data_IF_387602361629
#
_entry.id   IF_387602361629
#
_cell.length_a   1.000
_cell.length_b   1.000
_cell.length_c   1.000
_cell.angle_alpha   90.00
_cell.angle_beta   90.00
_cell.angle_gamma   90.00
#
_symmetry.space_group_name_H-M   'P 1'
#
loop_
_entity.id
_entity.type
_entity.pdbx_description
1 polymer ?
#
# COMPACT_ATOMS: atom_id res chain seq x y z
N UNK A 1 3.44 11.40 -17.05
CA UNK A 1 1.71 11.10 -17.72
C UNK A 1 1.94 9.20 -17.13
N UNK A 2 2.06 10.09 -15.34
CA UNK A 2 2.86 8.53 -14.84
C UNK A 2 1.21 7.14 -14.46
N UNK A 3 1.54 6.16 -15.53
CA UNK A 3 0.34 5.02 -15.42
C UNK A 3 -0.18 4.66 -14.07
N UNK A 4 -1.13 4.97 -13.55
CA UNK A 4 -1.28 4.62 -12.46
C UNK A 4 -1.30 2.68 -11.54
N UNK A 5 -0.42 2.80 -11.66
CA UNK A 5 0.30 1.02 -11.50
C UNK A 5 -0.18 0.92 -9.94
N UNK A 6 -1.51 0.56 -9.80
CA UNK A 6 -1.89 0.34 -8.31
C UNK A 6 -2.25 -0.73 -8.43
N UNK A 7 -1.51 -1.34 -7.13
CA UNK A 7 -1.03 -3.21 -7.02
C UNK A 7 -2.06 -3.27 -5.26
N UNK A 8 -2.67 -4.24 -5.48
CA UNK A 8 -3.54 -4.83 -3.97
C UNK A 8 -2.77 -4.42 -3.05
N UNK A 9 -2.80 -4.01 -2.34
CA UNK A 9 -2.44 -3.84 -0.96
C UNK A 9 -1.70 -5.50 -0.29
N UNK A 10 -3.23 -6.36 -0.30
CA UNK A 10 -2.60 -7.84 -0.25
C UNK A 10 -2.25 -8.56 -0.62
N UNK A 11 -1.14 -8.54 -1.88
CA UNK A 11 -0.46 -9.06 -2.72
C UNK A 11 0.79 -8.76 -2.05
N UNK A 12 0.88 -7.57 -1.98
CA UNK A 12 2.41 -6.75 -0.96
C UNK A 12 2.64 -7.33 0.28
N UNK A 13 1.29 -7.39 0.83
CA UNK A 13 1.44 -8.18 2.49
C UNK A 13 1.86 -9.72 2.53
N UNK A 14 1.14 -10.43 1.28
CA UNK A 14 1.57 -11.55 1.17
C UNK A 14 3.37 -11.47 0.56
N UNK A 15 4.06 -11.04 0.03
CA UNK A 15 5.03 -11.02 -0.71
C UNK A 15 6.25 -10.72 0.75
N UNK A 16 5.32 -9.29 1.52
CA UNK A 16 6.96 -9.21 2.78
C UNK A 16 6.28 -9.65 3.79
N UNK A 17 5.54 -10.49 3.82
CA UNK A 17 4.32 -10.88 5.25
C UNK A 17 4.18 -9.47 5.86
N UNK A 18 3.66 -9.01 5.68
CA UNK A 18 3.55 -7.59 6.25
C UNK A 18 1.53 -7.93 6.63
N UNK A 19 1.47 -7.60 7.54
CA UNK A 19 -0.07 -7.37 8.18
C UNK A 19 -0.70 -5.76 7.16
N UNK A 20 -1.77 -5.64 6.49
CA UNK A 20 -2.52 -4.97 6.45
C UNK A 20 -2.81 -3.80 6.93
N UNK A 21 -3.13 -4.32 8.80
CA UNK A 21 -3.06 -3.52 9.76
C UNK A 21 -1.99 -2.61 9.64
N UNK A 22 -1.10 -2.68 9.18
CA UNK A 22 0.41 -1.82 9.03
C UNK A 22 0.62 -0.82 8.29
N UNK A 23 -0.70 -0.96 6.89
CA UNK A 23 -0.69 -0.42 5.63
C UNK A 23 -1.66 0.81 6.38
N UNK A 24 -2.49 0.31 6.85
CA UNK A 24 -3.76 0.97 7.28
C UNK A 24 -3.25 2.05 8.49
N UNK A 25 -2.10 1.67 9.47
CA UNK A 25 -1.50 2.15 10.60
C UNK A 25 -1.14 3.45 9.54
N UNK A 26 -0.52 3.23 8.79
CA UNK A 26 0.50 3.91 7.97
C UNK A 26 -0.56 5.40 7.20
N UNK A 27 -1.30 5.23 6.36
CA UNK A 27 -2.35 5.97 6.21
C UNK A 27 -3.21 6.42 6.78
N UNK A 28 -3.32 5.84 8.07
CA UNK A 28 -4.01 6.96 9.37
C UNK A 28 -2.75 7.60 9.84
N UNK A 29 -1.61 7.40 9.73
CA UNK A 29 -0.65 8.55 9.97
C UNK A 29 -0.49 9.47 9.09
N UNK A 30 -1.04 9.50 7.82
CA UNK A 30 -1.01 9.78 6.49
C UNK A 30 0.52 9.99 5.81
N UNK A 31 1.46 8.75 6.15
CA UNK A 31 2.48 8.55 5.40
C UNK A 31 2.18 7.94 4.53
N UNK A 32 1.39 6.82 4.09
CA UNK A 32 1.07 6.91 2.92
C UNK A 32 -0.63 7.12 2.35
N UNK A 33 -0.51 6.80 1.08
CA UNK A 33 -2.31 7.05 0.81
C UNK A 33 -2.26 5.77 0.37
N UNK A 34 -3.69 4.78 0.12
CA UNK A 34 -4.09 4.11 -0.15
C UNK A 34 -5.91 4.52 -0.23
N UNK A 35 -5.97 3.37 -1.42
CA UNK A 35 -7.05 3.74 -2.42
C UNK A 35 -8.04 2.74 -2.14
N UNK A 36 -9.29 2.51 -1.48
CA UNK A 36 -10.08 1.25 -1.13
C UNK A 36 -10.91 1.27 -2.14
N UNK A 37 -11.30 -0.28 -3.33
CA UNK A 37 -12.17 0.09 -4.67
C UNK A 37 -12.60 -1.39 -3.68
N UNK A 38 -13.94 -1.99 -3.70
CA UNK A 38 -14.43 -3.47 -3.25
C UNK A 38 -14.03 -3.66 -2.23
N UNK A 39 -13.83 -3.51 -1.19
CA UNK A 39 -12.84 -4.12 -0.24
C UNK A 39 -11.92 -4.37 -0.25
N UNK A 40 -10.94 -4.23 -1.19
CA UNK A 40 -9.86 -4.18 -1.53
C UNK A 40 -9.01 -2.73 -1.96
N UNK A 41 -8.11 -3.12 -0.77
CA UNK A 41 -6.94 -1.81 -0.47
C UNK A 41 -5.99 -1.64 -2.00
N UNK A 42 -6.03 -0.78 -2.27
CA UNK A 42 -4.59 -0.78 -3.61
C UNK A 42 -4.01 0.81 -2.87
N UNK A 43 -2.49 0.24 -3.09
CA UNK A 43 -1.62 0.74 -3.60
C UNK A 43 -0.85 1.48 -4.81
N UNK A 44 -0.87 2.34 -5.08
CA UNK A 44 -0.06 3.24 -5.92
C UNK A 44 1.77 2.82 -6.28
N UNK A 45 2.54 2.59 -7.16
CA UNK A 45 4.06 2.13 -7.06
C UNK A 45 4.97 3.30 -6.02
N UNK A 46 4.66 4.39 -6.27
CA UNK A 46 5.24 5.19 -5.10
C UNK A 46 4.77 5.05 -3.59
N UNK A 47 3.62 4.24 -3.29
CA UNK A 47 3.67 4.67 -1.87
C UNK A 47 4.13 2.85 -1.36
N UNK A 48 4.26 1.62 -2.72
CA UNK A 48 5.14 0.52 -2.40
C UNK A 48 6.29 1.07 -2.12
N UNK A 49 7.15 1.53 -3.03
CA UNK A 49 8.46 2.61 -2.81
C UNK A 49 9.14 2.94 -1.14
N UNK A 50 7.84 3.82 -1.27
CA UNK A 50 7.81 4.50 0.49
C UNK A 50 7.83 2.85 1.43
N UNK A 51 7.05 2.34 1.64
CA UNK A 51 6.76 1.13 2.44
C UNK A 51 8.14 0.30 2.34
N UNK A 52 8.91 -0.11 0.98
CA UNK A 52 10.07 -1.10 1.15
C UNK A 52 11.57 0.36 1.34
N UNK A 53 11.07 1.44 1.59
CA UNK A 53 11.59 1.97 2.77
C UNK A 53 11.83 2.04 4.20
N UNK A 54 10.58 1.81 4.78
CA UNK A 54 10.48 1.42 5.89
C UNK A 54 10.57 0.34 6.75
N UNK A 55 10.15 -0.99 6.12
CA UNK A 55 10.60 -2.41 5.65
C UNK A 55 12.23 -2.79 5.81
#
# INVERSE_FOLDING_TARGET
>A
MNTENLVVATDFCSCHQIEISFIRSLAEFGLIETTEIQQQVYLSRDELEKLEQIV
#
